data_IF_261897775005
#
_entry.id   IF_261897775005
#
_cell.length_a   1.000
_cell.length_b   1.000
_cell.length_c   1.000
_cell.angle_alpha   90.00
_cell.angle_beta   90.00
_cell.angle_gamma   90.00
#
_symmetry.space_group_name_H-M   'P 1'
#
loop_
_entity.id
_entity.type
_entity.pdbx_description
1 polymer ?
#
# COMPACT_ATOMS: atom_id res chain seq x y z
N UNK A 1 20.77 -12.33 -10.19
CA UNK A 1 20.21 -10.95 -10.07
C UNK A 1 20.51 -10.93 -8.90
N UNK A 2 21.46 -9.38 -8.14
CA UNK A 2 21.34 -9.01 -7.15
C UNK A 2 20.42 -8.23 -6.35
N UNK A 3 19.41 -7.75 -5.49
CA UNK A 3 19.08 -6.50 -5.20
C UNK A 3 19.24 -6.77 -3.52
N UNK A 4 18.57 -5.19 -3.17
CA UNK A 4 18.44 -4.77 -1.82
C UNK A 4 17.31 -5.95 -1.17
N UNK A 5 17.12 -5.43 0.12
CA UNK A 5 15.58 -6.31 0.77
C UNK A 5 14.47 -5.20 0.03
N UNK A 6 13.10 -6.11 0.15
CA UNK A 6 11.96 -5.41 -0.59
C UNK A 6 11.44 -4.67 0.40
N UNK A 7 11.21 -3.50 -0.17
CA UNK A 7 10.30 -1.99 0.75
C UNK A 7 8.50 -2.56 0.56
N UNK A 8 7.93 -3.04 1.55
CA UNK A 8 6.31 -3.00 1.61
C UNK A 8 5.79 -1.62 1.89
N UNK A 9 5.27 -1.13 1.11
CA UNK A 9 4.34 0.27 1.98
C UNK A 9 2.77 0.08 2.00
N UNK A 10 2.15 -0.84 1.41
CA UNK A 10 1.29 -0.93 1.29
C UNK A 10 0.46 -2.49 1.43
N UNK A 11 -0.05 -2.75 2.26
CA UNK A 11 -0.42 -4.51 2.50
C UNK A 11 -1.31 -4.05 3.52
N UNK A 12 -2.34 -5.05 3.67
CA UNK A 12 -2.97 -5.46 4.93
C UNK A 12 -3.14 -6.35 5.56
N UNK A 13 -2.10 -7.20 4.98
CA UNK A 13 -1.74 -9.03 5.82
C UNK A 13 -1.49 -9.99 5.47
N UNK A 14 -1.09 -10.44 5.37
CA UNK A 14 -0.94 -12.15 4.91
C UNK A 14 -0.97 -13.18 5.91
N UNK A 15 -0.52 -13.97 5.66
CA UNK A 15 -0.45 -15.07 6.72
C UNK A 15 -1.89 -15.70 7.57
N UNK A 16 -2.85 -15.20 7.24
CA UNK A 16 -3.86 -15.62 7.88
C UNK A 16 -4.28 -13.96 8.83
N UNK A 17 -3.21 -13.12 8.79
CA UNK A 17 -3.44 -11.86 10.01
C UNK A 17 -4.05 -10.52 9.47
N UNK A 18 -4.64 -10.22 9.78
CA UNK A 18 -5.27 -8.90 9.25
C UNK A 18 -4.46 -7.57 10.78
N UNK A 19 -4.25 -6.50 10.03
CA UNK A 19 -3.50 -5.79 11.04
C UNK A 19 -4.33 -4.95 11.40
N UNK A 20 -5.81 -4.76 11.70
CA UNK A 20 -7.13 -3.87 11.64
C UNK A 20 -7.33 -5.09 12.90
N UNK A 21 -6.92 -6.13 13.07
CA UNK A 21 -7.46 -6.91 13.98
C UNK A 21 -6.26 -7.85 15.00
N UNK A 22 -4.97 -7.80 14.52
CA UNK A 22 -3.84 -8.35 14.69
C UNK A 22 -3.70 -8.08 16.48
N UNK A 23 -3.15 -8.89 16.73
CA UNK A 23 -2.78 -8.64 18.35
C UNK A 23 -0.90 -8.43 18.40
N UNK A 24 -0.14 -8.31 19.46
CA UNK A 24 1.60 -7.89 19.29
C UNK A 24 2.20 -9.27 18.46
N UNK A 25 1.55 -10.36 18.90
CA UNK A 25 2.79 -11.60 18.59
C UNK A 25 2.21 -11.99 17.42
N UNK A 26 0.97 -11.35 16.73
CA UNK A 26 0.80 -11.79 15.43
C UNK A 26 1.35 -11.07 14.26
N UNK A 27 1.76 -9.63 14.94
CA UNK A 27 2.61 -8.81 13.80
C UNK A 27 4.17 -9.39 13.64
N UNK A 28 4.73 -9.82 15.11
CA UNK A 28 5.93 -10.16 15.74
C UNK A 28 6.05 -11.72 14.75
N UNK A 29 5.39 -12.30 14.52
CA UNK A 29 5.48 -13.82 13.77
C UNK A 29 5.19 -13.27 12.11
N UNK A 30 4.15 -12.33 11.83
CA UNK A 30 3.70 -11.95 10.08
C UNK A 30 5.72 -11.50 9.78
N UNK A 31 5.79 -10.45 10.48
CA UNK A 31 7.35 -9.87 10.20
C UNK A 31 8.56 -10.52 9.90
N UNK A 32 8.15 -11.61 11.21
CA UNK A 32 9.14 -12.99 10.83
C UNK A 32 9.11 -13.64 9.51
N UNK A 33 7.60 -13.96 8.99
CA UNK A 33 7.83 -14.80 7.81
C UNK A 33 7.72 -13.98 6.56
N UNK A 34 7.50 -12.74 6.53
CA UNK A 34 7.51 -11.75 5.54
C UNK A 34 9.18 -11.12 5.09
N UNK A 35 10.02 -11.83 6.01
CA UNK A 35 11.35 -11.44 5.85
C UNK A 35 11.72 -12.69 4.97
N UNK A 36 11.26 -13.78 5.41
CA UNK A 36 11.57 -14.79 4.12
C UNK A 36 11.46 -14.90 2.67
N UNK A 37 10.52 -14.05 2.39
CA UNK A 37 9.61 -13.77 1.23
C UNK A 37 10.64 -12.34 0.92
N UNK A 38 11.59 -11.88 1.04
CA UNK A 38 12.68 -11.02 1.04
C UNK A 38 12.09 -9.47 1.15
N UNK A 39 11.15 -9.40 2.14
CA UNK A 39 10.72 -8.52 2.58
C UNK A 39 11.27 -7.89 3.96
N UNK A 40 12.29 -6.85 3.36
CA UNK A 40 13.28 -6.53 4.99
C UNK A 40 12.70 -5.02 5.50
N UNK A 41 11.62 -4.32 4.97
CA UNK A 41 10.61 -3.19 5.76
C UNK A 41 9.20 -3.01 5.34
N UNK A 42 8.86 -2.48 6.06
CA UNK A 42 7.08 -2.52 6.22
C UNK A 42 6.61 -1.28 6.57
N UNK A 43 5.09 -1.01 6.19
CA UNK A 43 4.56 0.05 6.83
C UNK A 43 2.82 -0.74 6.55
N UNK A 44 2.87 -1.14 7.71
CA UNK A 44 1.54 -2.22 8.10
C UNK A 44 0.44 -1.11 7.86
N UNK A 45 -0.50 -1.58 7.18
CA UNK A 45 -1.49 -1.02 6.53
C UNK A 45 -3.34 -0.69 7.25
N UNK A 46 -3.25 0.07 7.87
CA UNK A 46 -4.75 -0.08 8.22
C UNK A 46 -5.79 0.45 7.38
N UNK A 47 -7.07 -0.06 7.33
CA UNK A 47 -8.06 0.13 6.52
C UNK A 47 -8.88 0.33 7.01
N UNK A 48 -9.77 1.45 6.26
CA UNK A 48 -11.14 2.28 7.22
C UNK A 48 -11.75 0.79 8.32
N UNK A 49 -11.58 1.70 9.54
CA UNK A 49 -12.30 1.48 11.02
C UNK A 49 -12.72 2.23 12.04
N UNK A 50 -13.52 2.38 12.76
CA UNK A 50 -13.55 3.38 13.90
C UNK A 50 -12.33 3.99 14.70
N UNK A 51 -12.73 5.01 15.00
CA UNK A 51 -11.39 5.90 15.44
C UNK A 51 -10.82 5.02 16.54
N UNK A 52 -11.50 4.70 17.48
CA UNK A 52 -11.37 3.79 19.01
C UNK A 52 -9.98 2.78 18.17
N UNK A 53 -10.58 1.61 17.19
CA UNK A 53 -10.08 0.51 16.48
C UNK A 53 -8.40 1.04 16.06
N UNK A 54 -8.61 2.24 14.83
CA UNK A 54 -7.30 2.50 14.17
C UNK A 54 -6.10 3.03 15.93
N UNK A 55 -6.48 3.80 16.49
CA UNK A 55 -5.52 4.46 17.52
C UNK A 55 -5.07 2.94 18.13
N UNK A 56 -6.08 2.03 18.43
CA UNK A 56 -5.60 0.57 19.15
C UNK A 56 -4.81 0.21 18.16
N UNK A 57 -4.87 -0.13 16.87
CA UNK A 57 -3.66 -0.76 16.05
C UNK A 57 -2.43 -0.56 15.60
N UNK A 58 -2.54 1.03 15.29
CA UNK A 58 -1.42 1.91 15.64
C UNK A 58 -0.52 1.42 16.85
N UNK A 59 -1.17 1.45 18.54
CA UNK A 59 -0.83 1.18 19.49
C UNK A 59 0.13 -0.15 19.70
N UNK A 60 -0.54 -1.26 19.37
CA UNK A 60 0.26 -2.65 19.10
C UNK A 60 0.75 -2.38 17.83
N UNK A 61 0.66 -2.35 16.93
CA UNK A 61 2.09 -2.42 16.00
C UNK A 61 2.88 -1.47 16.21
N UNK A 62 3.02 -0.55 16.90
CA UNK A 62 4.08 0.25 17.59
C UNK A 62 4.69 -0.08 18.68
N UNK A 63 4.20 -1.20 19.65
CA UNK A 63 4.82 -2.04 20.61
C UNK A 63 5.18 -3.28 19.96
N UNK A 64 4.67 -4.02 18.70
CA UNK A 64 5.62 -4.64 17.87
C UNK A 64 6.74 -4.47 17.17
N UNK A 65 7.13 -2.99 17.07
CA UNK A 65 7.60 -2.48 16.44
C UNK A 65 9.27 -2.73 17.42
N UNK A 66 8.59 -1.81 18.89
CA UNK A 66 9.57 -1.98 19.57
C UNK A 66 10.44 -3.25 20.67
N UNK A 67 9.69 -4.70 20.39
CA UNK A 67 9.82 -5.78 20.31
C UNK A 67 10.37 -6.51 19.37
N UNK A 68 10.56 -6.09 18.05
CA UNK A 68 11.29 -6.49 16.62
C UNK A 68 12.85 -6.66 17.37
N UNK A 69 12.90 -7.88 16.96
CA UNK A 69 14.68 -8.75 16.56
C UNK A 69 14.95 -8.65 14.99
N UNK A 70 16.38 -8.66 14.64
CA UNK A 70 17.33 -8.87 13.42
C UNK A 70 16.49 -10.07 12.73
N UNK A 71 15.52 -10.75 13.18
CA UNK A 71 15.29 -11.93 11.54
C UNK A 71 13.79 -11.59 11.54
N UNK A 72 13.45 -10.47 11.57
CA UNK A 72 12.26 -9.88 11.73
C UNK A 72 12.22 -8.52 10.20
N UNK A 73 11.24 -9.00 9.48
CA UNK A 73 11.27 -7.69 8.58
C UNK A 73 10.85 -6.22 9.86
N UNK A 74 11.65 -5.19 9.61
CA UNK A 74 11.20 -3.65 10.26
C UNK A 74 10.10 -2.97 9.79
N UNK A 75 9.65 -3.00 11.21
CA UNK A 75 8.20 -2.05 11.12
C UNK A 75 8.44 -0.37 10.97
N UNK A 76 8.06 0.43 10.15
CA UNK A 76 9.03 1.66 9.66
C UNK A 76 7.92 3.13 9.96
N UNK A 77 6.59 2.53 10.37
CA UNK A 77 5.34 2.97 10.53
C UNK A 77 3.89 2.41 9.98
N UNK A 78 3.16 3.42 10.50
CA UNK A 78 2.03 3.06 9.83
C UNK A 78 1.62 3.18 8.36
N UNK A 79 1.24 2.59 7.28
CA UNK A 79 0.00 3.63 6.32
C UNK A 79 -1.42 3.20 6.91
N UNK A 80 -2.20 4.79 7.27
CA UNK A 80 -3.36 4.71 7.21
C UNK A 80 -3.90 4.75 6.11
N UNK A 81 -4.24 3.70 5.54
CA UNK A 81 -5.34 3.94 4.30
C UNK A 81 -7.01 3.67 4.51
N UNK A 82 -7.81 5.01 4.97
CA UNK A 82 -8.89 5.24 4.92
C UNK A 82 -9.49 6.22 5.86
N UNK A 83 -10.58 5.92 6.55
CA UNK A 83 -11.36 7.22 6.82
C UNK A 83 -11.45 8.43 6.30
N UNK A 84 -10.57 8.88 5.42
CA UNK A 84 -10.77 10.60 4.83
C UNK A 84 -10.82 10.24 3.17
N UNK A 85 -11.67 9.50 3.13
CA UNK A 85 -11.75 8.83 1.44
C UNK A 85 -13.00 9.31 0.71
N UNK A 86 -12.86 9.38 -0.47
CA UNK A 86 -14.00 10.02 -0.94
C UNK A 86 -15.23 8.89 -1.32
N UNK A 87 -16.36 9.10 -0.85
CA UNK A 87 -17.37 7.53 -0.92
C UNK A 87 -17.81 7.18 -2.30
N UNK A 88 -17.51 8.69 -3.18
CA UNK A 88 -17.86 7.70 -4.99
C UNK A 88 -16.57 6.52 -5.02
N UNK A 89 -15.92 6.93 -4.52
CA UNK A 89 -14.62 5.49 -4.79
C UNK A 89 -13.72 4.93 -3.72
N UNK A 90 -15.13 4.62 -2.53
CA UNK A 90 -15.17 3.32 -1.54
C UNK A 90 -14.24 1.96 -2.12
N UNK A 91 -14.02 1.66 -3.05
CA UNK A 91 -14.06 0.48 -3.32
C UNK A 91 -14.37 -1.07 -1.84
N UNK A 92 -13.62 -1.60 -1.17
CA UNK A 92 -14.25 -2.49 -0.57
C UNK A 92 -14.49 -1.45 0.93
N UNK A 93 -14.66 -0.62 1.49
CA UNK A 93 -14.24 0.52 2.19
C UNK A 93 -15.75 0.54 2.79
N UNK A 94 -15.68 0.50 4.54
CA UNK A 94 -16.64 0.64 4.93
C UNK A 94 -16.90 2.17 4.98
N UNK A 95 -17.85 2.62 4.31
CA UNK A 95 -18.10 4.22 4.23
C UNK A 95 -18.72 5.04 5.51
N UNK A 96 -19.31 4.04 6.40
CA UNK A 96 -19.82 4.46 7.34
C UNK A 96 -19.08 4.91 8.63
N UNK A 97 -17.62 4.19 8.60
CA UNK A 97 -15.98 5.78 9.29
C UNK A 97 -15.79 6.26 8.58
N UNK A 98 -15.91 6.63 7.34
CA UNK A 98 -15.40 8.03 6.82
C UNK A 98 -15.81 9.09 7.73
N UNK A 99 -14.96 10.29 7.71
CA UNK A 99 -14.94 11.21 7.96
C UNK A 99 -14.44 12.54 6.73
N UNK A 100 -14.99 13.31 7.33
CA UNK A 100 -14.66 14.50 6.55
C UNK A 100 -13.15 14.77 6.89
N UNK A 101 -12.28 14.71 5.72
CA UNK A 101 -10.38 14.97 5.91
C UNK A 101 -9.82 16.30 6.46
N UNK A 102 -10.30 16.71 7.70
CA UNK A 102 -9.91 17.97 8.32
C UNK A 102 -9.17 18.07 9.47
N UNK A 103 -8.27 19.02 9.78
CA UNK A 103 -7.28 18.67 10.94
C UNK A 103 -8.05 18.62 11.96
N UNK A 104 -9.19 19.03 12.39
CA UNK A 104 -9.91 18.76 13.43
C UNK A 104 -10.12 16.79 13.47
N UNK A 105 -10.52 16.41 12.59
CA UNK A 105 -10.76 15.05 12.48
C UNK A 105 -9.57 13.85 12.54
N UNK A 106 -8.53 14.65 11.94
CA UNK A 106 -6.76 13.83 11.69
C UNK A 106 -6.85 14.25 13.35
N UNK A 107 -6.80 14.81 14.04
CA UNK A 107 -6.48 15.12 15.27
C UNK A 107 -6.94 13.99 16.21
N UNK A 108 -8.17 13.11 15.71
CA UNK A 108 -9.12 12.13 16.76
C UNK A 108 -7.85 10.91 16.38
N UNK A 109 -7.10 10.44 15.28
CA UNK A 109 -6.44 9.50 15.20
C UNK A 109 -4.81 9.70 14.86
N UNK A 110 -5.01 11.08 15.40
CA UNK A 110 -3.04 11.47 15.05
C UNK A 110 -2.11 10.47 15.86
N UNK A 111 -1.16 10.16 15.24
CA UNK A 111 0.02 9.35 16.05
C UNK A 111 1.28 9.64 15.05
N UNK A 112 2.18 9.69 15.68
CA UNK A 112 3.69 10.11 15.13
C UNK A 112 3.87 8.98 14.04
N UNK A 113 3.43 7.70 14.67
CA UNK A 113 3.84 6.20 13.92
C UNK A 113 3.07 6.35 12.65
N UNK A 114 2.46 6.84 12.19
CA UNK A 114 1.70 7.21 10.91
C UNK A 114 2.60 8.32 10.19
N UNK A 115 3.13 7.03 9.06
CA UNK A 115 4.24 7.74 8.07
C UNK A 115 3.53 7.94 6.45
N UNK A 116 2.57 7.41 6.41
CA UNK A 116 1.66 7.39 5.02
C UNK A 116 0.58 7.59 5.38
N UNK A 117 -0.50 8.53 4.71
CA UNK A 117 -2.00 8.64 4.67
C UNK A 117 -2.29 8.67 3.28
N UNK A 118 -3.46 7.81 2.78
CA UNK A 118 -4.42 7.27 1.69
C UNK A 118 -5.44 8.59 2.04
N UNK A 119 -5.96 10.10 1.11
CA UNK A 119 -6.73 10.62 1.69
C UNK A 119 -7.29 11.31 0.04
N UNK A 120 -8.52 11.36 -0.39
CA UNK A 120 -8.77 11.97 -0.89
C UNK A 120 -8.97 13.61 -1.14
N UNK A 121 -7.78 13.96 -1.70
CA UNK A 121 -7.37 15.35 -1.53
C UNK A 121 -8.30 16.65 -1.74
N UNK A 122 -9.36 16.37 -2.52
CA UNK A 122 -10.49 17.23 -3.30
C UNK A 122 -11.54 17.72 -1.91
N UNK A 123 -11.28 16.75 -1.18
CA UNK A 123 -12.14 16.91 0.28
C UNK A 123 -11.53 17.44 1.17
N UNK A 124 -9.95 17.33 1.29
CA UNK A 124 -9.44 17.89 1.71
C UNK A 124 -9.10 19.37 2.68
N UNK A 125 -9.28 19.67 4.07
CA UNK A 125 -8.97 20.78 4.14
C UNK A 125 -7.43 21.52 3.77
N UNK A 126 -7.17 22.32 3.59
CA UNK A 126 -5.73 23.28 3.42
C UNK A 126 -4.88 22.91 4.30
N UNK A 127 -5.70 23.65 6.15
CA UNK A 127 -4.98 23.30 7.06
C UNK A 127 -4.47 22.48 7.28
N UNK A 128 -5.64 20.50 7.01
CA UNK A 128 -4.81 19.13 7.15
C UNK A 128 -3.80 19.37 6.24
N UNK A 129 -3.96 19.56 5.03
CA UNK A 129 -2.62 19.14 4.08
C UNK A 129 -1.63 19.83 4.30
N UNK A 130 -1.60 21.39 4.86
CA UNK A 130 -0.22 21.84 5.41
C UNK A 130 0.06 21.21 6.77
N UNK A 131 -0.77 20.63 7.80
CA UNK A 131 0.06 20.09 9.00
C UNK A 131 0.77 18.89 8.50
N UNK A 132 0.15 17.89 7.87
CA UNK A 132 0.73 16.61 7.45
C UNK A 132 2.15 16.51 6.73
N UNK A 133 1.74 17.95 5.59
CA UNK A 133 3.55 18.04 5.38
C UNK A 133 4.33 18.51 6.64
N UNK A 134 4.17 19.57 7.25
CA UNK A 134 5.15 19.76 8.26
C UNK A 134 5.45 18.35 9.28
N UNK A 135 4.69 17.60 9.71
CA UNK A 135 5.23 16.67 10.01
C UNK A 135 5.94 15.50 9.13
N UNK A 136 6.03 16.07 7.89
CA UNK A 136 6.65 14.88 6.99
C UNK A 136 5.66 13.43 6.91
N UNK A 137 4.35 13.64 6.84
CA UNK A 137 3.26 12.05 6.60
C UNK A 137 3.66 12.05 5.23
N UNK A 138 4.01 11.23 4.24
CA UNK A 138 3.35 10.59 3.11
C UNK A 138 2.26 10.86 2.59
N UNK A 139 1.63 12.18 2.02
CA UNK A 139 0.10 12.10 1.63
C UNK A 139 -0.10 11.44 0.39
N UNK A 140 -0.88 10.69 0.39
CA UNK A 140 -1.33 9.97 -1.01
C UNK A 140 -2.67 9.80 -1.65
N UNK A 141 -2.77 10.57 -2.52
CA UNK A 141 -4.11 10.47 -3.32
C UNK A 141 -4.46 9.37 -3.58
N UNK A 142 -5.34 8.38 -3.11
CA UNK A 142 -6.31 7.41 -3.05
C UNK A 142 -7.66 7.27 -3.05
N UNK A 143 -8.32 6.31 -3.64
CA UNK A 143 -9.92 6.47 -3.65
C UNK A 143 -10.53 7.79 -3.19
N UNK A 144 -10.17 8.62 -4.67
CA UNK A 144 -10.19 9.98 -4.81
C UNK A 144 -10.68 9.62 -6.25
N UNK A 145 -11.99 11.34 -6.50
CA UNK A 145 -11.77 11.22 -8.34
C UNK A 145 -11.45 12.98 -8.65
N UNK A 146 -10.14 13.87 -7.52
CA UNK A 146 -10.30 15.21 -7.90
C UNK A 146 -8.86 14.85 -8.95
N UNK A 147 -8.63 16.04 -9.67
CA UNK A 147 -7.41 16.00 -10.55
C UNK A 147 -6.34 16.94 -9.75
N UNK A 148 -6.80 17.11 -8.75
CA UNK A 148 -5.08 18.64 -8.11
C UNK A 148 -4.38 17.63 -6.82
N UNK A 149 -3.31 17.23 -7.44
CA UNK A 149 -2.29 16.35 -6.37
C UNK A 149 -1.42 17.20 -6.59
N UNK A 150 -1.42 18.60 -6.19
CA UNK A 150 0.09 19.54 -5.88
C UNK A 150 0.37 19.30 -4.19
N UNK A 151 -0.47 18.66 -3.59
CA UNK A 151 -0.27 18.87 -2.30
C UNK A 151 0.12 17.64 -1.63
N UNK A 152 0.17 16.51 -3.05
CA UNK A 152 0.16 14.82 -2.86
C UNK A 152 1.86 14.89 -3.03
N UNK A 153 2.69 13.72 -2.20
CA UNK A 153 3.61 13.17 -2.33
C UNK A 153 3.70 11.86 -3.18
N UNK A 154 2.43 11.60 -3.28
CA UNK A 154 2.35 10.04 -4.02
C UNK A 154 1.21 10.04 -4.76
N UNK A 155 0.32 8.89 -4.93
CA UNK A 155 -0.77 8.21 -5.62
C UNK A 155 -0.48 6.72 -4.82
N UNK A 156 -1.70 6.46 -3.91
CA UNK A 156 -2.34 4.91 -3.75
C UNK A 156 -2.71 4.16 -4.99
N UNK A 157 -2.54 2.85 -5.08
CA UNK A 157 -2.65 2.17 -5.99
C UNK A 157 -3.41 2.27 -7.29
N UNK A 158 -2.49 3.58 -7.86
CA UNK A 158 -2.42 4.23 -9.24
C UNK A 158 -4.13 3.66 -10.16
N UNK A 159 -4.66 3.60 -10.26
CA UNK A 159 -5.95 3.24 -11.46
C UNK A 159 -7.31 2.37 -10.64
N UNK A 160 -6.17 1.95 -9.28
CA UNK A 160 -7.56 1.64 -8.92
C UNK A 160 -8.07 2.73 -8.14
N UNK A 161 -9.98 2.84 -7.40
CA UNK A 161 -10.45 3.79 -6.42
C UNK A 161 -10.44 5.03 -6.81
N UNK A 162 -9.97 5.84 -8.00
CA UNK A 162 -9.88 6.67 -8.56
C UNK A 162 -10.45 7.46 -9.74
N UNK A 163 -10.80 8.52 -10.24
CA UNK A 163 -11.31 8.89 -11.39
C UNK A 163 -9.95 8.32 -12.57
N UNK A 164 -10.87 7.83 -13.60
CA UNK A 164 -9.99 7.06 -14.84
C UNK A 164 -9.84 8.54 -15.64
N UNK A 165 -8.59 8.02 -16.55
CA UNK A 165 -8.15 8.95 -17.77
C UNK A 165 -9.21 9.60 -18.53
N UNK A 166 -9.46 10.41 -18.44
CA UNK A 166 -10.72 11.56 -19.01
C UNK A 166 -9.80 12.64 -19.82
N UNK A 167 -10.06 12.89 -21.50
CA UNK A 167 -9.36 13.80 -22.28
C UNK A 167 -10.43 15.15 -22.47
N UNK A 168 -11.69 15.58 -21.45
CA UNK A 168 -12.22 16.33 -21.26
C UNK A 168 -11.99 17.13 -20.23
N UNK A 169 -11.56 16.41 -19.00
CA UNK A 169 -11.46 17.11 -17.80
C UNK A 169 -10.18 16.33 -17.08
N UNK A 170 -9.79 17.48 -16.04
CA UNK A 170 -8.74 16.44 -14.89
C UNK A 170 -9.17 15.47 -14.46
N UNK A 171 -8.39 14.33 -14.03
CA UNK A 171 -9.06 13.47 -13.49
C UNK A 171 -7.41 12.77 -12.69
N UNK A 172 -7.54 12.07 -11.68
CA UNK A 172 -6.68 11.20 -10.51
C UNK A 172 -5.85 10.77 -11.35
N UNK A 173 -6.06 10.18 -12.04
CA UNK A 173 -5.28 9.08 -13.18
C UNK A 173 -4.32 9.42 -13.84
N UNK A 174 -5.00 10.53 -14.73
CA UNK A 174 -4.87 11.43 -15.65
C UNK A 174 -3.27 12.26 -14.77
N UNK A 175 -3.84 13.33 -14.00
CA UNK A 175 -2.69 14.04 -13.28
C UNK A 175 -1.72 12.83 -13.00
N UNK A 176 -2.18 11.69 -11.90
CA UNK A 176 -0.98 10.91 -11.89
C UNK A 176 0.19 10.56 -12.90
N UNK A 177 -0.26 10.25 -13.66
CA UNK A 177 0.65 9.75 -14.97
C UNK A 177 1.72 10.79 -15.99
N UNK A 178 0.94 12.39 -15.88
CA UNK A 178 1.98 13.52 -16.74
C UNK A 178 2.42 14.13 -14.91
N UNK A 179 2.40 14.02 -14.03
CA UNK A 179 3.00 14.40 -12.60
C UNK A 179 4.47 13.85 -12.65
N UNK A 180 5.98 14.26 -13.26
CA UNK A 180 7.05 13.36 -13.46
C UNK A 180 7.90 13.40 -11.86
N UNK A 181 6.82 14.73 -10.66
CA UNK A 181 7.35 14.40 -9.32
C UNK A 181 6.60 13.62 -8.37
N UNK A 182 5.76 13.11 -8.89
CA UNK A 182 5.34 12.38 -7.89
C UNK A 182 5.07 10.75 -7.91
N UNK A 183 5.41 10.28 -6.78
CA UNK A 183 5.68 8.75 -7.11
C UNK A 183 4.13 8.52 -7.11
N UNK A 184 4.01 6.96 -7.33
CA UNK A 184 3.14 6.38 -7.73
C UNK A 184 3.16 4.88 -7.50
N UNK A 185 2.44 4.70 -6.56
CA UNK A 185 1.93 3.11 -6.43
C UNK A 185 1.50 2.66 -7.69
N UNK A 186 1.93 1.12 -7.94
CA UNK A 186 1.53 0.78 -8.56
C UNK A 186 1.16 -1.16 -8.03
N UNK A 187 -0.45 -1.85 -8.41
CA UNK A 187 -0.48 -3.12 -7.97
C UNK A 187 -0.24 -3.87 -9.53
N UNK A 188 0.77 -4.35 -9.82
CA UNK A 188 1.21 -5.07 -10.79
C UNK A 188 1.09 -6.43 -10.62
N UNK A 189 -0.20 -7.06 -10.46
CA UNK A 189 -0.41 -8.53 -9.67
C UNK A 189 -1.09 -9.51 -10.89
N UNK A 190 -1.13 -8.59 -12.42
CA UNK A 190 -2.65 -9.67 -13.00
C UNK A 190 -3.60 -9.23 -12.88
N UNK A 191 -4.16 -8.82 -12.14
CA UNK A 191 -5.73 -8.75 -11.71
C UNK A 191 -6.15 -7.50 -11.64
N UNK A 192 -5.50 -6.64 -10.70
CA UNK A 192 -5.90 -5.17 -10.29
C UNK A 192 -5.75 -4.23 -11.80
N UNK A 193 -4.41 -4.62 -12.49
CA UNK A 193 -4.64 -3.02 -13.71
C UNK A 193 -3.67 -4.33 -14.68
N UNK A 194 -4.53 -4.36 -15.96
CA UNK A 194 -4.48 -5.17 -17.16
C UNK A 194 -3.26 -4.58 -17.95
N UNK A 195 -2.89 -5.45 -19.04
CA UNK A 195 -1.10 -5.61 -19.22
C UNK A 195 -1.34 -4.07 -20.20
N UNK A 196 -2.63 -3.75 -20.40
CA UNK A 196 -2.46 -2.53 -21.53
C UNK A 196 -1.78 -1.10 -20.85
N UNK A 197 -3.23 -1.18 -19.48
CA UNK A 197 -2.99 -0.11 -18.81
C UNK A 197 -1.38 0.05 -17.87
N UNK A 198 -0.70 -1.08 -17.36
CA UNK A 198 0.34 -1.29 -17.36
C UNK A 198 1.41 -1.00 -18.26
N UNK A 199 1.45 -0.85 -19.25
CA UNK A 199 2.41 -0.88 -20.07
C UNK A 199 2.04 0.61 -20.57
N UNK A 200 1.06 1.43 -20.24
CA UNK A 200 0.71 2.63 -20.48
C UNK A 200 1.19 3.64 -19.03
N UNK A 201 0.94 2.55 -17.98
CA UNK A 201 1.83 3.11 -16.50
C UNK A 201 3.07 3.54 -16.88
N UNK A 202 3.43 2.47 -17.38
CA UNK A 202 5.47 2.55 -17.34
C UNK A 202 5.79 3.29 -18.29
N UNK A 203 5.43 3.58 -19.71
CA UNK A 203 5.73 4.49 -20.27
C UNK A 203 5.78 5.96 -20.27
N UNK A 204 4.82 6.09 -19.26
CA UNK A 204 3.88 7.27 -18.90
C UNK A 204 4.93 8.20 -17.83
N UNK A 205 5.32 7.48 -16.70
CA UNK A 205 5.72 7.31 -15.45
C UNK A 205 7.41 7.47 -15.41
N UNK A 206 8.54 8.19 -14.99
CA UNK A 206 9.77 7.85 -14.85
C UNK A 206 10.12 6.93 -13.89
N UNK A 207 10.56 6.04 -14.45
CA UNK A 207 11.22 4.98 -13.34
C UNK A 207 11.43 5.00 -11.75
N UNK A 208 12.39 6.31 -11.87
CA UNK A 208 12.25 6.53 -10.58
C UNK A 208 11.39 6.64 -9.74
N UNK A 209 9.91 7.03 -10.06
CA UNK A 209 8.48 6.99 -9.05
C UNK A 209 7.66 6.62 -9.50
N UNK A 210 8.14 5.62 -10.20
CA UNK A 210 7.23 3.99 -9.79
C UNK A 210 7.43 3.10 -8.54
N UNK A 211 6.47 2.81 -7.63
CA UNK A 211 6.62 1.94 -6.37
C UNK A 211 5.65 0.88 -6.69
N UNK A 212 6.29 -0.18 -6.68
CA UNK A 212 5.24 -1.47 -6.62
C UNK A 212 4.66 -1.73 -4.86
N UNK A 213 3.62 -1.99 -5.17
CA UNK A 213 2.99 -2.30 -3.84
C UNK A 213 2.04 -3.74 -4.21
N UNK A 214 1.80 -4.68 -2.96
CA UNK A 214 1.24 -5.45 -2.91
C UNK A 214 -0.23 -5.86 -2.76
N UNK A 215 -0.97 -4.43 -1.82
CA UNK A 215 -1.78 -4.61 -1.83
C UNK A 215 -2.63 -5.74 -1.02
N UNK A 216 -1.84 -6.99 -0.57
CA UNK A 216 -2.22 -8.13 -0.23
C UNK A 216 -3.22 -8.12 1.20
N UNK A 217 -3.99 -9.04 1.01
CA UNK A 217 -4.74 -9.58 2.54
C UNK A 217 -4.73 -10.69 2.87
N UNK A 218 -5.11 -10.48 4.00
CA UNK A 218 -4.67 -11.65 5.29
C UNK A 218 -4.95 -13.57 4.50
N UNK A 219 -5.47 -13.74 3.46
CA UNK A 219 -5.47 -14.68 2.32
C UNK A 219 -4.33 -15.40 1.49
N UNK A 220 -3.67 -14.27 1.81
CA UNK A 220 -1.88 -14.14 0.94
C UNK A 220 -1.24 -15.20 1.91
N UNK A 221 -0.65 -16.22 1.27
CA UNK A 221 0.52 -17.01 2.02
C UNK A 221 -0.66 -17.68 2.92
N UNK A 222 -1.67 -17.96 2.59
CA UNK A 222 -2.81 -18.83 4.07
C UNK A 222 -3.68 -19.69 3.25
N UNK A 223 -4.67 -20.43 4.25
CA UNK A 223 -5.42 -21.58 3.90
C UNK A 223 -6.92 -20.72 3.79
N UNK A 224 -6.95 -19.29 4.11
CA UNK A 224 -8.46 -18.48 3.83
C UNK A 224 -8.99 -18.77 2.61
N UNK A 225 -10.06 -19.04 2.57
CA UNK A 225 -10.66 -19.13 1.38
C UNK A 225 -12.18 -17.77 1.90
N UNK A 226 -12.26 -17.80 2.99
CA UNK A 226 -13.02 -16.51 2.99
C UNK A 226 -12.92 -16.02 4.59
N UNK A 227 -13.25 -14.67 4.73
CA UNK A 227 -12.79 -14.08 5.62
C UNK A 227 -13.28 -12.42 5.94
N UNK A 228 -13.35 -11.76 6.74
CA UNK A 228 -14.10 -10.32 6.68
C UNK A 228 -12.42 -9.53 7.34
N UNK A 229 -13.62 -8.28 6.38
CA UNK A 229 -12.64 -7.34 5.92
C UNK A 229 -13.12 -5.92 5.80
N UNK A 230 -12.49 -5.28 6.62
CA UNK A 230 -13.55 -3.92 6.04
C UNK A 230 -14.92 -4.03 6.38
N UNK A 231 -15.22 -4.71 7.28
CA UNK A 231 -16.53 -5.39 7.71
C UNK A 231 -17.33 -5.85 6.79
N UNK A 232 -17.06 -6.68 5.20
CA UNK A 232 -17.56 -7.20 4.52
C UNK A 232 -16.81 -8.16 4.50
N UNK A 233 -17.68 -9.56 4.06
CA UNK A 233 -17.47 -10.60 3.94
C UNK A 233 -16.79 -11.00 2.62
N UNK A 234 -15.63 -11.40 2.79
CA UNK A 234 -14.74 -11.38 1.23
C UNK A 234 -14.52 -13.18 1.19
N UNK A 235 -14.48 -13.73 -0.50
CA UNK A 235 -14.43 -14.85 -0.88
C UNK A 235 -12.74 -14.87 -1.41
N UNK A 236 -12.12 -15.75 -1.28
CA UNK A 236 -11.05 -15.81 -2.01
C UNK A 236 -11.07 -17.04 -2.98
N UNK A 237 -10.82 -17.08 -4.59
CA UNK A 237 -11.49 -18.53 -5.10
C UNK A 237 -10.05 -19.29 -5.38
N UNK A 238 -8.81 -18.88 -5.00
CA UNK A 238 -7.58 -19.22 -5.36
C UNK A 238 -6.61 -17.87 -6.38
N UNK A 239 -7.34 -17.05 -6.57
CA UNK A 239 -6.73 -15.83 -7.61
C UNK A 239 -7.13 -14.75 -7.08
N UNK A 240 -8.33 -14.15 -6.56
CA UNK A 240 -8.86 -13.12 -6.46
C UNK A 240 -9.46 -13.39 -5.30
N UNK A 241 -9.78 -12.38 -4.20
CA UNK A 241 -10.34 -11.92 -3.27
C UNK A 241 -11.32 -10.71 -3.64
N UNK A 242 -12.76 -11.27 -3.43
CA UNK A 242 -13.83 -10.58 -3.83
C UNK A 242 -14.69 -10.62 -2.90
N UNK A 243 -15.21 -9.64 -2.53
CA UNK A 243 -16.74 -9.14 -1.93
C UNK A 243 -17.77 -9.88 -2.57
N UNK A 244 -19.00 -10.06 -1.73
CA UNK A 244 -20.40 -10.48 -2.60
C UNK A 244 -20.72 -9.74 -3.77
N UNK A 245 -20.68 -8.47 -3.88
CA UNK A 245 -20.51 -8.19 -5.14
C UNK A 245 -20.16 -7.88 -5.88
N UNK A 246 -18.73 -8.85 -6.14
CA UNK A 246 -17.70 -8.65 -7.07
C UNK A 246 -16.68 -7.56 -7.50
N UNK A 247 -16.86 -6.55 -5.85
CA UNK A 247 -15.80 -6.01 -6.12
C UNK A 247 -14.22 -6.44 -5.43
N UNK A 248 -13.05 -5.86 -6.16
CA UNK A 248 -11.99 -6.71 -5.68
C UNK A 248 -11.69 -5.69 -3.70
N UNK A 249 -10.73 -6.41 -3.20
CA UNK A 249 -10.79 -6.50 -1.71
C UNK A 249 -9.44 -5.95 -1.44
N UNK A 250 -8.76 -6.04 -2.36
CA UNK A 250 -7.28 -6.42 -2.81
C UNK A 250 -6.25 -7.55 -3.24
N UNK A 251 -5.30 -7.57 -3.38
CA UNK A 251 -4.65 -8.48 -3.82
C UNK A 251 -3.97 -9.64 -3.41
N UNK A 252 -3.92 -10.95 -3.79
CA UNK A 252 -3.48 -12.38 -3.17
C UNK A 252 -1.89 -12.26 -3.43
N UNK A 253 -0.66 -11.37 -4.19
CA UNK A 253 0.16 -11.69 -4.05
C UNK A 253 0.89 -10.62 -3.14
N UNK A 254 2.31 -10.85 -3.35
CA UNK A 254 3.80 -10.58 -2.28
C UNK A 254 3.87 -9.49 -3.64
N UNK A 255 5.15 -8.53 -3.05
CA UNK A 255 6.31 -8.18 -3.72
C UNK A 255 6.95 -9.01 -4.63
N UNK A 256 7.43 -10.12 -4.63
CA UNK A 256 8.03 -10.94 -5.33
C UNK A 256 7.56 -11.67 -6.23
N UNK A 257 6.23 -11.79 -6.13
CA UNK A 257 5.27 -12.40 -7.11
C UNK A 257 5.10 -11.32 -8.10
N UNK A 258 4.58 -10.74 -7.58
CA UNK A 258 4.65 -9.26 -8.44
C UNK A 258 5.95 -9.09 -9.17
N UNK A 259 6.94 -8.82 -8.86
CA UNK A 259 8.42 -8.70 -9.43
C UNK A 259 8.89 -10.00 -10.39
N UNK A 260 8.36 -10.99 -10.04
CA UNK A 260 8.63 -12.13 -10.94
C UNK A 260 7.28 -11.81 -12.28
N UNK A 261 6.59 -11.74 -11.99
CA UNK A 261 4.93 -11.24 -13.39
C UNK A 261 5.95 -10.68 -13.85
N UNK A 262 5.90 -9.24 -13.74
CA UNK A 262 6.88 -8.41 -14.10
C UNK A 262 8.03 -8.48 -14.99
N UNK A 263 9.09 -8.90 -14.84
CA UNK A 263 9.99 -9.78 -15.48
C UNK A 263 9.66 -10.76 -16.47
N UNK A 264 8.71 -11.69 -16.13
CA UNK A 264 8.21 -12.38 -17.26
C UNK A 264 7.59 -11.87 -18.22
N UNK A 265 7.33 -10.67 -18.48
CA UNK A 265 6.94 -9.73 -19.12
C UNK A 265 7.72 -8.59 -20.20
N UNK A 266 8.89 -8.95 -18.94
CA UNK A 266 10.41 -7.66 -19.85
C UNK A 266 10.03 -6.36 -19.50
N UNK A 267 8.91 -6.00 -18.26
CA UNK A 267 8.36 -5.09 -17.65
C UNK A 267 8.82 -4.42 -16.23
N UNK A 268 9.76 -5.42 -15.47
CA UNK A 268 10.59 -4.79 -14.48
C UNK A 268 11.63 -4.06 -14.69
N UNK A 269 11.70 -3.13 -14.17
CA UNK A 269 12.70 -2.39 -13.81
C UNK A 269 13.91 -2.18 -12.28
N UNK A 270 15.29 -2.30 -12.39
CA UNK A 270 16.03 -2.50 -10.65
C UNK A 270 15.50 -1.19 -10.00
N UNK A 271 15.03 -0.30 -10.42
CA UNK A 271 14.63 1.32 -9.78
C UNK A 271 13.82 1.13 -9.16
N UNK A 272 12.20 -0.49 -9.32
CA UNK A 272 11.48 0.02 -8.87
C UNK A 272 11.33 -0.87 -7.66
N UNK A 273 12.11 -1.51 -6.81
CA UNK A 273 13.28 -2.03 -5.74
C UNK A 273 13.58 -0.70 -4.89
N UNK A 274 14.50 0.16 -5.65
CA UNK A 274 15.16 1.55 -4.89
C UNK A 274 14.47 2.39 -4.78
N UNK A 275 13.21 2.84 -5.25
CA UNK A 275 12.18 3.98 -4.95
C UNK A 275 11.17 3.93 -3.73
N UNK A 276 11.68 2.86 -3.39
CA UNK A 276 10.49 2.98 -1.65
C UNK A 276 11.74 3.25 -0.92
N UNK A 277 12.72 3.22 -0.55
CA UNK A 277 14.38 3.42 0.11
C UNK A 277 14.31 5.08 -0.37
N UNK A 278 14.22 5.05 -1.11
CA UNK A 278 14.64 6.69 -1.61
C UNK A 278 12.81 7.85 -0.97
N UNK A 279 12.08 7.35 -1.90
CA UNK A 279 10.53 8.11 -1.21
C UNK A 279 10.46 8.28 0.04
N UNK A 280 10.85 7.35 0.91
CA UNK A 280 10.97 7.06 2.60
C UNK A 280 12.19 7.32 3.31
N UNK A 281 12.92 7.60 2.82
CA UNK A 281 14.73 7.92 3.07
C UNK A 281 14.78 7.16 4.10
N UNK A 282 14.60 5.39 3.93
CA UNK A 282 15.07 4.62 4.49
C UNK A 282 16.71 3.93 4.16
N UNK A 283 17.75 3.77 4.40
CA UNK A 283 18.74 3.56 4.33
C UNK A 283 18.94 1.79 3.23
N UNK A 284 19.45 1.95 1.98
CA UNK A 284 19.34 -0.24 1.65
C UNK A 284 20.13 -0.79 2.62
N UNK A 285 19.49 -2.01 2.83
CA UNK A 285 19.61 -2.61 3.81
C UNK A 285 19.61 -4.13 3.35
N UNK A 286 20.71 -5.56 3.59
CA UNK A 286 20.71 -6.61 2.77
C UNK A 286 20.91 -7.08 1.80
N UNK A 287 20.51 -7.88 0.99
CA UNK A 287 20.96 -8.44 -0.27
C UNK A 287 19.74 -9.67 -0.69
N UNK A 288 19.36 -9.72 -1.72
CA UNK A 288 18.43 -10.67 -2.40
C UNK A 288 18.91 -11.22 -3.67
N UNK A 289 19.74 -12.61 -3.60
CA UNK A 289 20.42 -13.00 -4.62
C UNK A 289 18.96 -13.73 -5.49
N UNK A 290 18.81 -13.43 -6.93
CA UNK A 290 17.69 -14.10 -7.59
C UNK A 290 18.11 -14.73 -8.69
N UNK A 291 17.51 -15.90 -9.05
CA UNK A 291 18.10 -16.67 -10.49
C UNK A 291 17.15 -15.57 -11.71
N UNK A 292 17.55 -16.28 -12.78
CA UNK A 292 17.61 -15.94 -13.86
C UNK A 292 15.65 -15.50 -14.06
N UNK A 293 14.77 -16.73 -13.71
CA UNK A 293 13.63 -16.72 -13.18
C UNK A 293 13.23 -15.78 -12.22
N UNK A 294 13.87 -15.08 -11.49
CA UNK A 294 13.78 -14.19 -10.55
C UNK A 294 12.69 -15.16 -9.58
N UNK A 295 13.07 -16.28 -9.37
CA UNK A 295 12.62 -16.49 -7.48
C UNK A 295 13.57 -16.48 -6.52
N UNK A 296 13.63 -16.15 -5.60
CA UNK A 296 14.86 -15.71 -4.64
C UNK A 296 15.34 -16.94 -4.28
N UNK A 297 16.45 -17.43 -4.41
CA UNK A 297 17.57 -17.97 -4.22
C UNK A 297 18.69 -17.98 -2.70
N UNK A 298 18.64 -16.45 -2.24
CA UNK A 298 19.72 -16.55 -0.98
C UNK A 298 19.17 -15.26 -0.60
N UNK A 299 18.59 -14.67 1.22
CA UNK A 299 18.56 -13.81 0.87
C UNK A 299 19.60 -13.57 2.49
N UNK A 300 20.18 -12.04 2.49
CA UNK A 300 21.96 -12.00 3.85
C UNK A 300 21.00 -10.82 4.05
N UNK A 301 21.10 -10.46 5.15
CA UNK A 301 20.25 -9.35 6.27
C UNK A 301 21.31 -8.38 6.53
#
# INVERSE_FOLDING_TARGET
>A
MKSNLLVEQHFHGCYGIDFNKANTDDILYLSREILKEGIGFIFPTLVTDTVENIKRQIRIIKTASEKQTEDMAKICGVHLEGIFLNPEKKGIHNEKHFLSPTLENYKLVEDDFIKIITIAPELASADLLSYLKNKTVKIQAGHCIGGDLSDCSGTTHTFNAMSAISHKSKSTALSALINDNLYCEIIADGVHVCDDALKLFIKSKPNDKIILVSDCLPCTRSKLSEFTFADKKVYYDGKKATSKDGTLAGSTALLPDIIKLLASKNLFKDEYIQNPYKYHSIPPKGEIEWDENYNIVNINL
#
